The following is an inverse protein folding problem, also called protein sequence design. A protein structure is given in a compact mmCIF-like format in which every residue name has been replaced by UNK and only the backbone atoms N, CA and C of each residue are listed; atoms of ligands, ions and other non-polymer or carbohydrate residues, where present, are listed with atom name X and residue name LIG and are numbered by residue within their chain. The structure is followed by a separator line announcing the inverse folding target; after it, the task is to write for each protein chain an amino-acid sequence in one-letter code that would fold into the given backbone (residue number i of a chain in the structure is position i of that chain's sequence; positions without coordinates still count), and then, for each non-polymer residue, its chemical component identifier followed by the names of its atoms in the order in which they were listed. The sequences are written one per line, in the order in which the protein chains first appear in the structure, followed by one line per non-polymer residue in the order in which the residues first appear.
data_IF_811289124243
#
_entry.id   IF_811289124243
#
_cell.length_a   1.000
_cell.length_b   1.000
_cell.length_c   1.000
_cell.angle_alpha   90.00
_cell.angle_beta   90.00
_cell.angle_gamma   90.00
#
_symmetry.space_group_name_H-M   'P 1'
#
loop_
_entity.id
_entity.type
_entity.pdbx_description
1 polymer ?
#
# COMPACT_ATOMS: atom_id res chain seq x y z
N UNK A 1 13.56 -12.81 6.40
CA UNK A 1 12.62 -11.98 5.47
C UNK A 1 13.35 -11.97 4.26
N UNK A 2 11.91 -12.59 3.19
CA UNK A 2 12.57 -12.84 1.80
C UNK A 2 12.04 -11.92 1.13
N UNK A 3 12.68 -11.14 0.56
CA UNK A 3 12.18 -9.71 -0.24
C UNK A 3 12.01 -10.02 -1.47
N UNK A 4 12.08 -11.00 -2.64
CA UNK A 4 11.54 -11.38 -3.52
C UNK A 4 10.06 -11.81 -3.29
N UNK A 5 9.82 -12.62 -2.42
CA UNK A 5 8.69 -12.98 -1.61
C UNK A 5 7.69 -11.43 -1.68
N UNK A 6 7.85 -10.65 -1.00
CA UNK A 6 7.52 -9.35 -0.60
C UNK A 6 7.06 -8.87 -2.24
N UNK A 7 8.04 -8.63 -2.39
CA UNK A 7 8.09 -7.76 -3.81
C UNK A 7 7.12 -8.32 -5.13
N UNK A 8 6.99 -9.52 -5.03
CA UNK A 8 6.04 -10.22 -5.62
C UNK A 8 4.69 -10.48 -5.18
N UNK A 9 4.68 -10.56 -3.96
CA UNK A 9 2.99 -10.16 -3.52
C UNK A 9 2.55 -8.79 -3.59
N UNK A 10 3.62 -7.33 -3.23
CA UNK A 10 3.37 -6.21 -3.67
C UNK A 10 2.73 -6.04 -5.23
N UNK A 11 3.31 -6.88 -6.37
CA UNK A 11 3.17 -6.92 -7.58
C UNK A 11 1.97 -7.25 -8.00
N UNK A 12 1.32 -8.10 -6.94
CA UNK A 12 0.49 -9.04 -7.52
C UNK A 12 -0.69 -8.45 -6.95
N UNK A 13 -0.84 -7.46 -5.91
CA UNK A 13 -1.42 -6.20 -5.10
C UNK A 13 -1.38 -5.13 -6.00
N UNK A 14 -0.84 -4.73 -6.47
CA UNK A 14 -1.15 -3.98 -7.41
C UNK A 14 -1.65 -4.06 -8.93
N UNK A 15 -1.73 -5.48 -9.44
CA UNK A 15 -1.96 -5.77 -10.54
C UNK A 15 -3.44 -6.22 -10.01
N UNK A 16 -3.72 -6.73 -9.02
CA UNK A 16 -5.47 -6.48 -8.38
C UNK A 16 -6.08 -5.62 -8.06
N UNK A 17 -5.62 -4.22 -8.32
CA UNK A 17 -6.05 -3.27 -7.87
C UNK A 17 -6.26 -2.58 -9.13
N UNK A 18 -5.59 -2.63 -10.46
CA UNK A 18 -5.71 -2.62 -11.61
C UNK A 18 -4.71 -1.15 -11.59
N UNK A 19 -3.42 -1.85 -12.73
CA UNK A 19 -2.82 -0.96 -13.39
C UNK A 19 -4.57 -0.14 -14.32
N UNK A 20 -4.93 1.30 -13.94
CA UNK A 20 -5.31 1.80 -14.90
C UNK A 20 -7.17 1.82 -14.23
N UNK A 21 -7.48 1.82 -13.12
CA UNK A 21 -8.83 2.21 -12.35
C UNK A 21 -8.44 3.40 -12.30
N UNK A 22 -9.05 4.42 -13.16
CA UNK A 22 -9.62 5.89 -12.43
C UNK A 22 -10.70 6.34 -12.06
N UNK A 23 -10.45 6.66 -10.93
CA UNK A 23 -11.67 7.10 -9.91
C UNK A 23 -12.17 8.64 -10.41
N UNK A 24 -13.52 8.51 -10.60
CA UNK A 24 -14.57 9.30 -10.96
C UNK A 24 -14.16 10.64 -9.83
N UNK A 25 -13.33 12.01 -9.78
CA UNK A 25 -13.62 12.57 -8.80
C UNK A 25 -14.87 13.07 -9.25
N UNK A 26 -16.34 13.78 -8.61
CA UNK A 26 -17.22 14.34 -9.12
C UNK A 26 -16.52 16.21 -8.69
N UNK A 27 -16.45 17.24 -9.58
CA UNK A 27 -16.59 18.59 -9.64
C UNK A 27 -17.73 19.17 -9.27
N UNK A 28 -17.88 20.42 -8.94
CA UNK A 28 -18.93 21.37 -9.26
C UNK A 28 -19.21 21.34 -10.37
N UNK A 29 -18.41 21.27 -11.85
CA UNK A 29 -18.29 21.90 -13.24
C UNK A 29 -18.65 20.45 -13.82
N UNK A 30 -18.54 18.85 -13.47
CA UNK A 30 -18.51 17.60 -14.13
C UNK A 30 -17.46 16.84 -13.09
N UNK A 31 -17.36 15.44 -13.91
CA UNK A 31 -16.34 14.40 -13.60
C UNK A 31 -14.41 14.29 -14.14
N UNK A 32 -13.92 14.59 -13.05
CA UNK A 32 -12.83 14.18 -13.65
C UNK A 32 -12.34 12.73 -12.94
N UNK A 33 -11.37 12.13 -14.42
CA UNK A 33 -10.91 10.87 -13.93
C UNK A 33 -9.49 11.28 -13.13
N UNK A 34 -8.79 10.64 -12.27
CA UNK A 34 -7.77 11.16 -11.14
C UNK A 34 -7.78 9.73 -11.47
N UNK A 35 -5.82 9.14 -11.41
CA UNK A 35 -5.41 8.12 -10.98
C UNK A 35 -5.13 8.59 -9.24
N UNK A 36 -4.73 7.39 -8.64
CA UNK A 36 -4.71 7.27 -7.14
C UNK A 36 -3.11 7.79 -7.00
N UNK A 37 -2.86 8.17 -6.38
CA UNK A 37 -1.02 8.80 -6.10
C UNK A 37 -1.10 7.45 -5.39
N UNK A 38 0.00 6.45 -6.05
CA UNK A 38 0.69 5.25 -5.17
C UNK A 38 1.44 5.71 -4.08
N UNK A 39 0.92 4.98 -2.87
CA UNK A 39 1.56 4.57 -1.45
C UNK A 39 3.20 4.37 -1.71
N UNK A 40 4.44 4.99 -1.37
CA UNK A 40 5.66 4.61 -1.81
C UNK A 40 6.00 3.45 0.02
N UNK A 41 6.29 2.58 -0.65
CA UNK A 41 6.98 1.94 0.73
C UNK A 41 8.31 1.12 0.26
N UNK A 42 9.51 1.46 0.97
CA UNK A 42 10.63 1.64 1.29
C UNK A 42 10.79 0.37 2.43
N UNK A 43 11.36 -0.91 1.83
CA UNK A 43 11.86 -1.87 2.25
C UNK A 43 13.32 -1.87 3.00
N UNK A 44 13.72 -1.87 4.30
CA UNK A 44 15.30 -1.79 4.49
C UNK A 44 15.56 -3.33 5.29
N UNK A 45 16.90 -3.50 5.13
CA UNK A 45 17.45 -4.80 5.86
C UNK A 45 16.86 -5.01 7.46
N UNK A 46 16.63 -4.07 8.11
CA UNK A 46 15.94 -3.94 9.72
C UNK A 46 14.55 -3.16 9.72
N UNK A 47 13.90 -2.92 8.64
CA UNK A 47 12.61 -2.41 8.75
C UNK A 47 12.26 -1.95 7.56
N UNK A 48 10.88 -0.92 7.34
CA UNK A 48 10.28 -0.40 6.60
C UNK A 48 10.16 1.16 6.70
N UNK A 49 9.31 1.54 5.54
CA UNK A 49 9.12 2.70 5.70
C UNK A 49 7.61 3.00 5.01
N UNK A 50 6.51 3.24 5.46
CA UNK A 50 5.27 3.67 4.42
C UNK A 50 5.05 4.99 4.43
N UNK A 51 4.82 5.30 2.92
CA UNK A 51 3.88 6.21 2.45
C UNK A 51 5.48 7.67 2.94
N UNK A 52 5.13 9.07 3.78
CA UNK A 52 5.96 9.83 4.75
C UNK A 52 6.37 9.48 5.98
N UNK A 53 5.69 8.41 6.60
CA UNK A 53 5.43 7.69 8.10
C UNK A 53 7.14 7.88 8.58
N UNK A 54 7.16 7.30 10.00
CA UNK A 54 8.73 6.94 10.32
C UNK A 54 9.20 5.65 10.23
N UNK A 55 10.60 5.93 10.45
CA UNK A 55 11.04 4.18 9.99
C UNK A 55 10.29 2.98 11.10
N UNK A 56 10.16 2.04 10.78
CA UNK A 56 9.14 0.66 11.07
C UNK A 56 10.45 0.25 11.21
N UNK A 57 11.04 -0.74 12.53
CA UNK A 57 11.85 -1.76 12.83
C UNK A 57 11.20 -3.21 12.52
N UNK A 58 11.93 -3.97 12.24
CA UNK A 58 10.75 -5.71 11.81
C UNK A 58 10.85 -6.24 13.41
N UNK A 59 11.20 -5.68 14.48
CA UNK A 59 10.95 -6.14 16.02
C UNK A 59 9.22 -5.53 16.26
N UNK A 60 8.78 -4.81 15.67
CA UNK A 60 7.58 -4.04 16.28
C UNK A 60 6.35 -4.90 15.64
N UNK A 61 5.63 -5.82 16.85
CA UNK A 61 4.55 -5.94 16.78
C UNK A 61 3.55 -5.76 14.96
N UNK A 62 3.17 -4.14 15.37
CA UNK A 62 2.49 -3.80 13.94
C UNK A 62 3.26 -4.02 13.16
N UNK A 63 4.52 -3.77 12.46
CA UNK A 63 5.06 -3.47 11.10
C UNK A 63 5.37 -5.31 10.83
N UNK A 64 5.34 -6.88 11.43
CA UNK A 64 5.43 -8.12 10.95
C UNK A 64 3.83 -8.12 11.06
N UNK A 65 2.82 -7.40 11.29
CA UNK A 65 1.20 -7.58 11.03
C UNK A 65 1.03 -6.78 9.54
N UNK A 66 1.99 -5.60 9.27
CA UNK A 66 1.38 -4.46 7.91
C UNK A 66 2.03 -5.85 6.74
N UNK A 67 3.40 -6.32 7.23
CA UNK A 67 4.35 -7.19 5.87
C UNK A 67 3.43 -8.73 6.04
N UNK A 68 2.71 -8.94 7.03
CA UNK A 68 2.36 -10.51 7.05
C UNK A 68 0.59 -9.97 6.16
N UNK A 69 0.29 -8.75 6.30
CA UNK A 69 -1.00 -8.74 5.15
C UNK A 69 -0.72 -8.39 4.01
N UNK A 70 0.31 -8.13 3.62
CA UNK A 70 0.85 -8.16 2.38
C UNK A 70 1.35 -9.26 1.55
N UNK A 71 2.41 -9.94 2.03
CA UNK A 71 2.56 -11.17 2.02
C UNK A 71 1.07 -12.40 1.48
N UNK A 72 0.16 -12.17 2.80
CA UNK A 72 -1.25 -12.74 2.13
C UNK A 72 -1.89 -12.75 1.18
N UNK A 73 -1.65 -11.35 0.22
CA UNK A 73 -2.39 -10.37 -0.72
C UNK A 73 -3.49 -9.65 -0.40
N UNK A 74 -3.17 -9.08 0.83
CA UNK A 74 -4.36 -8.14 1.38
C UNK A 74 -3.13 -6.56 1.77
N UNK A 75 -4.27 -5.56 1.58
CA UNK A 75 -3.67 -4.37 1.95
C UNK A 75 -3.32 -4.35 3.19
N UNK A 76 -2.33 -3.52 4.03
CA UNK A 76 -2.64 -3.52 5.32
C UNK A 76 -3.52 -2.56 6.25
N UNK A 77 -4.25 -3.44 7.17
CA UNK A 77 -5.39 -2.79 7.81
C UNK A 77 -5.07 -1.42 8.73
N UNK A 78 -3.90 -1.00 8.46
CA UNK A 78 -3.41 0.37 8.93
C UNK A 78 -3.30 1.37 8.07
N UNK A 79 -3.87 0.91 7.16
CA UNK A 79 -3.97 1.67 5.82
C UNK A 79 -5.44 2.32 5.87
N UNK A 80 -6.74 1.05 6.18
CA UNK A 80 -7.94 1.68 6.06
C UNK A 80 -8.45 2.64 6.46
N UNK A 81 -7.77 3.25 7.81
CA UNK A 81 -8.42 4.50 8.21
C UNK A 81 -7.91 5.97 7.19
N UNK A 82 -6.76 5.53 6.59
CA UNK A 82 -6.25 6.70 6.04
C UNK A 82 -6.85 6.55 4.59
N UNK A 83 -7.34 5.70 4.69
CA UNK A 83 -7.14 5.15 2.50
C UNK A 83 -8.60 4.04 2.71
N UNK A 84 -9.57 4.97 3.21
CA UNK A 84 -10.88 4.19 3.44
C UNK A 84 -11.44 3.84 1.87
N UNK A 85 -11.18 4.62 0.77
CA UNK A 85 -11.85 4.22 -0.87
C UNK A 85 -10.65 3.26 -1.43
N UNK A 86 -9.38 2.41 -0.63
CA UNK A 86 -8.38 1.94 -1.21
C UNK A 86 -7.25 2.84 -1.14
N UNK A 87 -6.11 2.05 -0.92
CA UNK A 87 -4.85 2.34 -2.22
C UNK A 87 -4.23 2.17 -3.53
#
# INVERSE_FOLDING_TARGET
IDFDSILESIKDLNSLVGEGISQIEHTPRGARLRRPEPLPLTLYQNGIVVGNGAFRPYQHPATQQCLQDIMDGYFPSELQPHYPDGV
#
